data_IF_707781848798
#
_entry.id   IF_707781848798
#
_cell.length_a   1.000
_cell.length_b   1.000
_cell.length_c   1.000
_cell.angle_alpha   90.00
_cell.angle_beta   90.00
_cell.angle_gamma   90.00
#
_symmetry.space_group_name_H-M   'P 1'
#
loop_
_entity.id
_entity.type
_entity.pdbx_description
1 polymer ?
#
# COMPACT_ATOMS: atom_id res chain seq x y z
N UNK A 1 -21.81 26.60 -26.92
CA UNK A 1 -22.82 25.72 -26.83
C UNK A 1 -22.16 24.14 -28.24
N UNK A 2 -22.04 23.38 -27.53
CA UNK A 2 -21.87 21.63 -27.62
C UNK A 2 -20.97 21.52 -29.19
N UNK A 3 -19.85 21.53 -28.85
CA UNK A 3 -18.86 20.87 -30.32
C UNK A 3 -17.59 20.19 -30.29
N UNK A 4 -17.36 20.09 -28.95
CA UNK A 4 -15.66 18.40 -29.00
C UNK A 4 -15.97 18.20 -27.48
N UNK A 5 -17.13 17.21 -27.23
CA UNK A 5 -16.69 15.99 -26.73
C UNK A 5 -15.80 14.60 -27.32
N UNK A 6 -14.90 15.16 -26.99
CA UNK A 6 -13.73 14.55 -27.34
C UNK A 6 -13.44 13.26 -25.99
N UNK A 7 -14.07 12.27 -26.15
CA UNK A 7 -14.58 11.16 -25.55
C UNK A 7 -13.33 10.07 -25.93
N UNK A 8 -12.15 10.69 -25.66
CA UNK A 8 -11.01 9.97 -25.46
C UNK A 8 -11.04 9.10 -24.21
N UNK A 9 -11.84 7.56 -24.27
CA UNK A 9 -11.30 6.51 -23.22
C UNK A 9 -10.46 6.53 -23.80
N UNK A 10 -9.25 6.71 -22.79
CA UNK A 10 -7.87 6.38 -22.96
C UNK A 10 -7.92 4.64 -23.15
N UNK A 11 -6.97 4.15 -23.79
CA UNK A 11 -7.43 2.77 -23.70
C UNK A 11 -7.40 1.66 -22.81
N UNK A 12 -6.33 2.44 -21.50
CA UNK A 12 -6.59 1.64 -20.08
C UNK A 12 -7.90 1.83 -19.33
N UNK A 13 -8.62 2.38 -19.99
CA UNK A 13 -10.15 2.87 -19.14
C UNK A 13 -10.91 1.31 -20.13
N UNK A 14 -10.55 0.40 -20.58
CA UNK A 14 -11.01 -0.81 -20.93
C UNK A 14 -10.92 -1.75 -19.75
N UNK A 15 -10.04 -1.77 -19.43
CA UNK A 15 -9.38 -2.49 -17.94
C UNK A 15 -9.78 -1.83 -16.65
N UNK A 16 -10.70 -0.91 -16.58
CA UNK A 16 -10.90 -0.25 -15.59
C UNK A 16 -11.89 -0.75 -14.03
N UNK A 17 -12.36 -2.06 -14.96
CA UNK A 17 -13.26 -3.07 -14.01
C UNK A 17 -12.08 -4.14 -13.52
N UNK A 18 -10.88 -4.39 -14.17
CA UNK A 18 -9.93 -5.67 -13.80
C UNK A 18 -9.60 -4.80 -12.78
N UNK A 19 -8.84 -3.88 -13.35
CA UNK A 19 -7.52 -2.97 -12.02
C UNK A 19 -8.60 -2.75 -10.74
N UNK A 20 -9.91 -2.10 -10.87
CA UNK A 20 -10.53 -2.14 -9.82
C UNK A 20 -11.02 -3.40 -9.15
N UNK A 21 -11.40 -4.37 -9.34
CA UNK A 21 -11.32 -5.65 -8.59
C UNK A 21 -10.20 -6.37 -7.97
N UNK A 22 -9.06 -6.36 -8.61
CA UNK A 22 -7.50 -6.53 -8.43
C UNK A 22 -7.54 -5.38 -7.31
N UNK A 23 -7.87 -3.92 -7.20
CA UNK A 23 -7.55 -3.23 -6.20
C UNK A 23 -8.18 -3.12 -5.03
N UNK A 24 -9.21 -3.46 -4.84
CA UNK A 24 -10.24 -3.73 -4.43
C UNK A 24 -9.58 -5.14 -3.04
N UNK A 25 -9.23 -6.11 -3.94
CA UNK A 25 -8.83 -7.74 -3.30
C UNK A 25 -7.80 -7.27 -2.42
N UNK A 26 -6.55 -6.63 -3.39
CA UNK A 26 -4.97 -6.21 -2.54
C UNK A 26 -5.68 -5.74 -0.79
N UNK A 27 -6.51 -4.47 -1.52
CA UNK A 27 -7.23 -3.56 0.17
C UNK A 27 -7.99 -4.64 0.84
N UNK A 28 -8.35 -5.55 0.91
CA UNK A 28 -8.80 -6.53 1.56
C UNK A 28 -8.38 -7.40 2.13
N UNK A 29 -6.89 -7.80 1.53
CA UNK A 29 -5.74 -8.62 1.93
C UNK A 29 -5.33 -7.67 2.89
N UNK A 30 -5.04 -6.58 2.69
CA UNK A 30 -4.36 -5.85 3.37
C UNK A 30 -5.14 -5.59 4.84
N UNK A 31 -6.53 -5.31 4.92
CA UNK A 31 -7.04 -5.11 6.19
C UNK A 31 -7.16 -6.55 6.84
N UNK A 32 -7.54 -7.66 6.22
CA UNK A 32 -7.50 -8.96 6.67
C UNK A 32 -6.05 -9.19 7.33
N UNK A 33 -4.82 -8.75 6.96
CA UNK A 33 -3.81 -8.93 7.41
C UNK A 33 -3.31 -7.98 8.87
N UNK A 34 -3.74 -6.64 8.67
CA UNK A 34 -3.48 -6.40 9.80
C UNK A 34 -4.22 -6.44 10.92
N UNK A 35 -5.19 -7.01 10.26
CA UNK A 35 -6.70 -7.79 11.42
C UNK A 35 -5.59 -9.36 12.05
N UNK A 36 -5.53 -10.12 11.21
CA UNK A 36 -4.51 -11.06 11.97
C UNK A 36 -3.49 -10.74 12.43
N UNK A 37 -2.51 -10.33 11.67
CA UNK A 37 -0.82 -10.09 12.58
C UNK A 37 -0.78 -8.71 13.34
N UNK A 38 -1.25 -8.01 13.47
CA UNK A 38 -1.80 -7.02 14.01
C UNK A 38 -0.82 -5.63 13.83
N UNK A 39 -0.49 -4.46 14.09
CA UNK A 39 0.60 -3.67 13.84
C UNK A 39 2.17 -3.61 14.55
N UNK A 40 2.89 -3.74 13.15
CA UNK A 40 4.40 -3.59 14.35
C UNK A 40 4.64 -1.91 14.86
N UNK A 41 3.89 -2.01 16.24
CA UNK A 41 4.07 -0.51 17.19
C UNK A 41 5.64 -0.28 17.35
N UNK A 42 6.14 0.71 16.78
CA UNK A 42 7.06 0.89 17.62
C UNK A 42 7.19 1.46 19.04
N UNK A 43 8.38 0.93 19.52
CA UNK A 43 8.69 0.98 20.97
C UNK A 43 8.11 2.46 21.82
N UNK A 44 7.58 3.75 20.66
CA UNK A 44 6.74 5.11 20.98
C UNK A 44 5.76 4.43 21.63
N UNK A 45 5.22 3.70 21.04
CA UNK A 45 3.40 3.33 21.58
C UNK A 45 3.21 2.18 22.71
N UNK A 46 4.11 1.18 22.58
CA UNK A 46 4.21 -0.13 23.62
C UNK A 46 4.87 0.50 24.42
N UNK A 47 6.17 1.43 25.08
CA UNK A 47 7.31 1.49 26.18
C UNK A 47 8.59 0.12 25.73
N UNK A 48 9.68 0.72 25.40
CA UNK A 48 10.54 0.05 25.43
C UNK A 48 11.93 0.75 25.23
N UNK A 49 13.19 0.16 25.10
CA UNK A 49 14.24 0.73 25.10
C UNK A 49 15.00 0.41 23.68
N UNK A 50 15.20 1.24 22.82
CA UNK A 50 16.16 0.64 21.50
C UNK A 50 17.79 0.89 22.06
N UNK A 51 18.19 0.08 21.57
CA UNK A 51 19.98 -0.31 21.52
C UNK A 51 20.13 0.11 20.40
N UNK A 52 20.79 1.59 19.49
CA UNK A 52 21.12 1.46 18.38
C UNK A 52 22.83 0.96 18.84
N UNK A 53 23.54 0.03 17.86
CA UNK A 53 24.84 -0.63 17.65
C UNK A 53 25.65 -0.14 16.28
N UNK A 54 26.25 0.49 16.49
CA UNK A 54 26.90 0.87 15.09
C UNK A 54 28.25 0.18 15.03
N UNK A 55 27.85 -0.86 13.75
CA UNK A 55 29.37 -1.82 13.99
C UNK A 55 30.30 -1.00 13.00
N UNK A 56 31.44 -1.04 13.07
CA UNK A 56 32.83 -0.22 12.28
C UNK A 56 33.20 -1.20 11.42
N UNK A 57 32.96 -2.18 11.33
CA UNK A 57 32.94 -3.39 10.52
C UNK A 57 31.77 -3.77 9.41
N UNK A 58 31.83 -3.54 8.29
CA UNK A 58 31.10 -4.13 7.26
C UNK A 58 30.64 -5.38 7.54
N UNK A 59 29.51 -5.81 7.65
CA UNK A 59 28.83 -7.43 7.67
C UNK A 59 29.31 -8.33 6.40
N UNK A 60 29.24 -9.03 7.10
CA UNK A 60 30.02 -10.30 5.82
C UNK A 60 29.07 -10.54 4.79
#
# INVERSE_FOLDING_TARGET
MEFFRIRKDIPFMRHALLLNAFSFITFLAAVFFIWQKGLHLSIEFTGGTVMEITYPQTAP
#
